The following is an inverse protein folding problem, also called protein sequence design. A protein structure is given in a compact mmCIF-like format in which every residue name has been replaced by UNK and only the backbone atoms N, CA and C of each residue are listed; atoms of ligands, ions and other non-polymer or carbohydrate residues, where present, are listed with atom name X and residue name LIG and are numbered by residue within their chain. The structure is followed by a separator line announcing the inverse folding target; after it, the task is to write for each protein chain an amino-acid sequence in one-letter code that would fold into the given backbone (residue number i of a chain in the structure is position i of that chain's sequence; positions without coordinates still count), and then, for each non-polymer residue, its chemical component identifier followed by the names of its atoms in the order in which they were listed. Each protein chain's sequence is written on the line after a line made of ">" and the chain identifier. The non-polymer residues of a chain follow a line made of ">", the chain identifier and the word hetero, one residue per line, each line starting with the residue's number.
data_IF_466180229000
#
_entry.id   IF_466180229000
#
_cell.length_a   1.000
_cell.length_b   1.000
_cell.length_c   1.000
_cell.angle_alpha   90.00
_cell.angle_beta   90.00
_cell.angle_gamma   90.00
#
_symmetry.space_group_name_H-M   'P 1'
#
loop_
_entity.id
_entity.type
_entity.pdbx_description
1 polymer ?
#
# COMPACT_ATOMS: atom_id res chain seq x y z
N UNK A 1 -1.75 -11.66 5.84
CA UNK A 1 -2.60 -12.51 6.61
C UNK A 1 -4.27 -12.35 6.12
N UNK A 2 -4.39 -11.54 7.24
CA UNK A 2 -5.66 -11.29 7.21
C UNK A 2 -6.70 -11.05 5.90
N UNK A 3 -6.10 -9.91 5.10
CA UNK A 3 -6.87 -9.82 3.49
C UNK A 3 -6.74 -10.89 2.85
N UNK A 4 -5.55 -11.48 2.32
CA UNK A 4 -5.00 -12.53 1.40
C UNK A 4 -5.68 -14.36 1.85
N UNK A 5 -5.44 -14.61 3.33
CA UNK A 5 -5.88 -15.48 3.77
C UNK A 5 -7.38 -15.99 4.34
N UNK A 6 -8.23 -14.85 4.73
CA UNK A 6 -9.13 -14.91 5.36
C UNK A 6 -10.07 -14.78 4.34
N UNK A 7 -10.04 -13.04 3.84
CA UNK A 7 -10.71 -12.67 3.22
C UNK A 7 -11.08 -12.98 1.67
N UNK A 8 -9.83 -13.65 1.31
CA UNK A 8 -9.40 -14.21 -0.05
C UNK A 8 -9.70 -12.73 -1.19
N UNK A 9 -8.93 -11.49 -0.50
CA UNK A 9 -8.77 -10.75 -1.37
C UNK A 9 -7.55 -11.17 -2.63
N UNK A 10 -7.88 -10.65 -3.74
CA UNK A 10 -6.75 -10.64 -4.85
C UNK A 10 -5.73 -9.86 -4.83
N UNK A 11 -6.04 -8.64 -4.47
CA UNK A 11 -4.93 -7.60 -4.17
C UNK A 11 -5.72 -6.33 -3.19
N UNK A 12 -5.09 -6.09 -2.62
CA UNK A 12 -5.12 -4.70 -1.61
C UNK A 12 -4.15 -3.41 -2.09
N UNK A 13 -4.81 -1.78 -2.62
CA UNK A 13 -3.77 -0.85 -2.62
C UNK A 13 -4.29 -0.03 -1.00
N UNK A 14 -3.18 0.68 -1.69
CA UNK A 14 -3.01 1.96 -0.74
C UNK A 14 -2.50 3.21 -0.89
N UNK A 15 -3.52 3.94 -0.54
CA UNK A 15 -3.46 5.86 -1.25
C UNK A 15 -2.73 6.47 -0.09
N UNK A 16 -2.10 7.16 -0.58
CA UNK A 16 -0.65 7.95 0.45
C UNK A 16 -0.87 9.19 -0.20
N UNK A 17 -1.13 10.42 0.52
CA UNK A 17 -0.47 12.07 0.22
C UNK A 17 0.79 12.39 0.33
N UNK A 18 1.29 12.24 -0.95
CA UNK A 18 2.52 12.61 -1.29
C UNK A 18 3.85 13.16 -0.10
N UNK A 19 3.05 14.06 0.38
CA UNK A 19 3.87 14.78 1.52
C UNK A 19 4.39 14.27 3.18
N UNK A 20 3.59 12.83 2.62
CA UNK A 20 3.28 11.62 3.99
C UNK A 20 4.51 11.17 4.19
N UNK A 21 5.49 11.54 4.55
CA UNK A 21 7.00 10.53 4.70
C UNK A 21 6.82 9.57 5.22
N UNK A 22 6.17 9.51 6.31
CA UNK A 22 6.31 9.03 7.28
C UNK A 22 5.51 7.26 6.60
N UNK A 23 4.11 7.10 6.10
CA UNK A 23 3.97 6.14 5.11
C UNK A 23 4.09 5.66 3.99
N UNK A 24 4.85 6.74 3.13
CA UNK A 24 5.67 6.63 1.72
C UNK A 24 6.78 5.45 2.31
N UNK A 25 7.59 6.03 3.51
CA UNK A 25 8.86 4.93 4.29
C UNK A 25 8.28 3.44 4.67
N UNK A 26 6.96 3.39 5.43
CA UNK A 26 6.56 2.13 5.21
C UNK A 26 6.68 1.31 3.91
N UNK A 27 5.71 1.87 3.01
CA UNK A 27 5.68 1.54 1.98
C UNK A 27 6.80 0.66 0.75
N UNK A 28 8.47 1.83 1.14
CA UNK A 28 9.71 1.36 0.46
C UNK A 28 10.35 0.09 1.27
N UNK A 29 9.90 0.20 2.18
CA UNK A 29 10.21 -1.01 3.33
C UNK A 29 9.74 -2.03 3.16
N UNK A 30 8.30 -2.08 2.81
CA UNK A 30 7.62 -3.29 2.33
C UNK A 30 7.73 -3.68 1.04
N UNK A 31 8.49 -2.64 0.36
CA UNK A 31 9.11 -2.99 -1.35
C UNK A 31 7.70 -3.10 -2.15
N UNK A 32 6.81 -2.44 -1.59
CA UNK A 32 5.62 -2.27 -2.18
C UNK A 32 5.22 -1.23 -3.64
N UNK A 33 4.72 -1.50 -5.05
CA UNK A 33 4.91 -1.21 -6.20
C UNK A 33 4.21 -0.06 -6.02
N UNK A 34 4.96 1.00 -6.52
CA UNK A 34 3.89 2.35 -6.68
C UNK A 34 3.45 2.31 -8.36
N UNK A 35 1.91 2.03 -8.25
CA UNK A 35 1.47 2.18 -9.19
C UNK A 35 0.93 3.57 -9.93
N UNK A 36 1.25 5.07 -9.41
CA UNK A 36 0.87 6.15 -10.38
C UNK A 36 0.44 6.96 -8.97
N UNK A 37 0.44 8.63 -9.53
CA UNK A 37 -0.30 9.07 -8.90
C UNK A 37 -1.61 9.72 -9.31
N UNK A 38 -2.73 9.60 -8.13
CA UNK A 38 -4.05 9.86 -8.37
C UNK A 38 -4.25 11.44 -8.05
N UNK A 39 -4.24 12.08 -9.08
CA UNK A 39 -4.11 13.74 -8.78
C UNK A 39 -5.50 14.16 -8.12
N UNK A 40 -5.61 15.04 -6.91
CA UNK A 40 -7.00 15.84 -6.32
C UNK A 40 -7.85 14.48 -6.28
N UNK A 41 -7.41 13.63 -5.26
CA UNK A 41 -8.16 12.54 -4.95
C UNK A 41 -8.95 12.31 -4.08
N UNK A 42 -8.70 12.84 -2.89
CA UNK A 42 -9.67 13.30 -1.49
C UNK A 42 -9.53 14.33 -1.28
N UNK A 43 -10.36 15.05 -0.36
CA UNK A 43 -10.44 16.02 0.26
C UNK A 43 -10.18 15.86 1.71
N UNK A 44 -8.64 16.42 1.86
CA UNK A 44 -8.25 16.09 3.54
C UNK A 44 -8.26 18.27 3.90
N UNK A 45 -8.76 18.13 5.29
CA UNK A 45 -8.86 19.19 6.05
C UNK A 45 -8.62 20.53 4.64
N UNK A 46 -10.05 20.55 4.06
CA UNK A 46 -10.15 21.77 3.22
C UNK A 46 -9.38 21.43 1.65
N UNK A 47 -8.80 21.11 1.09
CA UNK A 47 -7.89 20.76 0.30
C UNK A 47 -7.73 19.76 -0.31
N UNK A 48 -8.08 19.28 -1.38
CA UNK A 48 -7.95 18.23 -2.14
C UNK A 48 -6.84 18.15 -2.70
N UNK A 49 -6.18 16.61 -2.13
CA UNK A 49 -5.21 16.24 -2.33
C UNK A 49 -4.33 14.95 -2.76
N UNK A 50 -3.40 15.09 -3.54
CA UNK A 50 -3.27 13.81 -4.27
C UNK A 50 -2.49 12.47 -3.42
N UNK A 51 -2.23 12.13 -4.50
CA UNK A 51 -2.72 10.13 -3.73
C UNK A 51 -1.63 9.23 -4.56
N UNK A 52 -0.60 9.08 -4.01
CA UNK A 52 0.03 8.12 -4.40
C UNK A 52 -0.09 6.62 -4.26
N UNK A 53 -0.67 5.68 -5.19
CA UNK A 53 -1.48 4.53 -5.41
C UNK A 53 -0.04 3.28 -5.12
N UNK A 54 -0.35 2.34 -4.17
CA UNK A 54 0.53 1.78 -4.16
C UNK A 54 -0.37 -0.09 -4.05
N UNK A 55 0.37 -0.91 -4.49
CA UNK A 55 -0.52 -2.32 -4.46
C UNK A 55 0.56 -3.51 -4.44
N UNK A 56 0.02 -4.34 -3.92
CA UNK A 56 0.05 -5.85 -3.90
C UNK A 56 -0.85 -6.88 -3.85
N UNK A 57 -0.89 -7.69 -5.09
CA UNK A 57 -1.45 -8.71 -5.48
C UNK A 57 -1.22 -10.17 -4.31
N UNK A 58 -2.32 -11.11 -4.44
CA UNK A 58 -2.16 -12.32 -3.50
C UNK A 58 -0.55 -12.77 -4.07
N UNK A 59 -0.91 -12.97 -5.43
CA UNK A 59 0.52 -13.77 -5.86
C UNK A 59 2.04 -13.48 -5.41
N UNK A 60 2.10 -12.09 -5.53
CA UNK A 60 3.43 -11.04 -4.63
C UNK A 60 3.38 -10.98 -3.21
N UNK A 61 2.10 -11.48 -2.72
CA UNK A 61 2.14 -11.81 -1.19
C UNK A 61 2.32 -13.29 -0.89
N UNK A 62 1.91 -14.44 -2.06
CA UNK A 62 2.39 -15.41 -1.47
C UNK A 62 3.76 -15.95 -1.61
N UNK A 63 4.13 -15.54 -2.78
CA UNK A 63 6.02 -15.44 -2.98
C UNK A 63 7.16 -14.61 -2.06
N UNK A 64 6.36 -13.82 -0.90
CA UNK A 64 6.98 -12.90 -0.36
C UNK A 64 6.76 -13.01 0.87
N UNK A 65 5.75 -14.19 1.15
CA UNK A 65 4.75 -14.43 2.37
C UNK A 65 5.63 -14.04 3.75
N UNK A 66 6.54 -15.23 3.75
CA UNK A 66 8.14 -15.30 4.95
C UNK A 66 8.58 -14.32 5.24
N UNK A 67 9.19 -13.06 4.24
CA UNK A 67 10.03 -12.22 4.52
C UNK A 67 8.79 -11.07 5.29
N UNK A 68 8.05 -10.99 4.30
CA UNK A 68 6.37 -10.08 5.48
C UNK A 68 5.91 -10.32 6.62
N UNK A 69 5.83 -11.82 6.69
CA UNK A 69 5.68 -11.77 7.81
C UNK A 69 6.46 -11.60 8.95
N UNK A 70 8.10 -12.45 8.35
CA UNK A 70 9.16 -12.27 9.77
C UNK A 70 9.78 -11.11 10.04
N UNK A 71 9.57 -10.55 9.04
CA UNK A 71 10.09 -8.71 9.56
C UNK A 71 9.50 -7.87 9.99
N UNK A 72 7.99 -7.90 10.21
CA UNK A 72 6.80 -6.78 11.08
C UNK A 72 6.15 -7.96 12.05
N UNK A 73 6.36 -9.00 11.74
CA UNK A 73 5.56 -9.71 13.61
C UNK A 73 6.74 -10.82 13.81
#
# INVERSE_FOLDING_TARGET
>A
RFAFEQLHLHRLEICIVPRNTNSRRVMEKLDYRCEGLAERFLEIAGVWEDHLRYAITVEEFAARRDQLVGAWM
#
